data_IF_409843237239
#
_entry.id   IF_409843237239
#
_cell.length_a   1.000
_cell.length_b   1.000
_cell.length_c   1.000
_cell.angle_alpha   90.00
_cell.angle_beta   90.00
_cell.angle_gamma   90.00
#
_symmetry.space_group_name_H-M   'P 1'
#
loop_
_entity.id
_entity.type
_entity.pdbx_description
1 polymer ?
#
# COMPACT_ATOMS: atom_id res chain seq x y z
N UNK A 1 -5.20 -11.03 -21.00
CA UNK A 1 -4.10 -9.71 -20.14
C UNK A 1 -4.69 -10.04 -18.91
N UNK A 2 -3.33 -10.22 -18.33
CA UNK A 2 -3.39 -10.54 -16.79
C UNK A 2 -3.52 -8.73 -16.55
N UNK A 3 -4.83 -8.83 -16.06
CA UNK A 3 -4.40 -7.00 -15.27
C UNK A 3 -3.83 -7.37 -14.07
N UNK A 4 -2.92 -6.21 -14.21
CA UNK A 4 -1.74 -5.59 -13.21
C UNK A 4 -2.51 -5.66 -11.48
N UNK A 5 -2.20 -5.80 -10.53
CA UNK A 5 -2.67 -6.30 -9.60
C UNK A 5 -2.16 -4.50 -8.62
N UNK A 6 -3.73 -4.18 -8.46
CA UNK A 6 -4.04 -2.80 -7.88
C UNK A 6 -3.96 -2.97 -6.77
N UNK A 7 -3.15 -2.45 -5.42
CA UNK A 7 -3.56 -2.55 -4.11
C UNK A 7 -4.30 -1.52 -3.39
N UNK A 8 -5.65 -1.52 -3.37
CA UNK A 8 -6.73 -1.20 -2.80
C UNK A 8 -6.08 -0.50 -1.57
N UNK A 9 -6.50 0.92 -1.27
CA UNK A 9 -6.04 1.57 -0.10
C UNK A 9 -7.18 0.83 1.04
N UNK A 10 -6.46 0.01 1.65
CA UNK A 10 -6.61 -0.72 2.38
C UNK A 10 -6.11 -2.18 2.59
N UNK A 11 -5.96 -3.00 3.95
CA UNK A 11 -5.79 -4.03 4.00
C UNK A 11 -4.32 -4.53 2.77
N UNK A 12 -4.17 -4.31 1.24
CA UNK A 12 -3.78 -4.91 0.54
C UNK A 12 -2.15 -3.68 0.18
N UNK A 13 -2.38 -2.93 0.69
CA UNK A 13 -1.45 -1.68 0.96
C UNK A 13 -0.16 -2.06 1.82
N UNK A 14 -0.73 -2.34 3.40
CA UNK A 14 0.28 -3.03 4.03
C UNK A 14 1.39 -4.62 3.76
N UNK A 15 0.75 -5.45 2.87
CA UNK A 15 1.05 -6.58 1.95
C UNK A 15 2.31 -5.87 0.94
N UNK A 16 1.58 -5.07 -0.25
CA UNK A 16 2.47 -4.49 -0.86
C UNK A 16 3.31 -3.72 -0.54
N UNK A 17 3.47 -3.23 0.35
CA UNK A 17 4.81 -2.37 0.94
C UNK A 17 5.37 -2.75 1.44
N UNK A 18 5.57 -4.14 1.67
CA UNK A 18 6.88 -5.49 2.12
C UNK A 18 7.55 -5.79 1.05
N UNK A 19 7.02 -5.94 0.30
CA UNK A 19 7.70 -6.57 -1.14
C UNK A 19 8.92 -5.49 -1.35
N UNK A 20 10.14 -6.30 -2.20
CA UNK A 20 11.10 -5.23 -2.52
C UNK A 20 11.01 -4.01 -3.43
N UNK A 21 11.84 -2.90 -3.23
CA UNK A 21 11.64 -1.39 -3.91
C UNK A 21 10.97 -1.13 -5.15
N UNK A 22 10.46 -2.86 -6.10
CA UNK A 22 10.33 -2.49 -7.42
C UNK A 22 8.77 -1.68 -7.75
N UNK A 23 9.24 -0.97 -8.27
CA UNK A 23 7.26 0.07 -8.38
C UNK A 23 6.52 -1.21 -9.15
N UNK A 24 5.74 -1.31 -8.28
CA UNK A 24 4.09 -1.72 -8.57
C UNK A 24 3.25 -1.38 -9.63
N UNK A 25 3.56 -0.38 -9.48
CA UNK A 25 2.75 0.01 -10.41
C UNK A 25 2.62 0.61 -11.93
N UNK A 26 1.42 0.99 -12.98
CA UNK A 26 2.02 1.26 -14.52
C UNK A 26 2.07 3.20 -13.99
N UNK A 27 2.69 3.27 -15.18
CA UNK A 27 2.57 5.38 -14.96
C UNK A 27 1.78 5.69 -15.65
N UNK A 28 0.19 5.02 -16.63
CA UNK A 28 -0.97 5.00 -16.38
C UNK A 28 -1.31 5.75 -14.74
N UNK A 29 -2.31 6.76 -14.87
CA UNK A 29 -2.86 7.11 -13.23
C UNK A 29 -4.13 5.66 -13.19
N UNK A 30 -3.93 5.28 -11.76
CA UNK A 30 -5.52 4.71 -11.36
C UNK A 30 -6.89 4.81 -11.40
N UNK A 31 -7.81 4.55 -10.99
CA UNK A 31 -8.66 4.65 -10.92
C UNK A 31 -8.93 5.44 -9.75
N UNK A 32 -9.63 6.25 -9.74
CA UNK A 32 -10.56 7.39 -8.74
C UNK A 32 -11.84 6.85 -7.82
N UNK A 33 -11.46 6.31 -7.09
CA UNK A 33 -12.72 6.22 -6.58
C UNK A 33 -13.64 7.29 -5.46
N UNK A 34 -12.92 8.00 -4.79
CA UNK A 34 -13.28 8.84 -4.05
C UNK A 34 -12.24 10.52 -4.49
N UNK A 35 -12.63 11.41 -3.84
CA UNK A 35 -11.83 12.47 -4.03
C UNK A 35 -10.40 12.73 -3.22
N UNK A 36 -10.16 11.81 -2.10
CA UNK A 36 -9.25 11.54 -1.58
C UNK A 36 -8.29 10.21 -2.21
N UNK A 37 -8.89 9.58 -3.01
CA UNK A 37 -8.04 8.51 -3.75
C UNK A 37 -6.68 8.74 -4.47
N UNK A 38 -5.93 8.18 -4.06
CA UNK A 38 -4.40 8.80 -4.64
C UNK A 38 -4.43 7.53 -6.12
N UNK A 39 -4.17 8.24 -7.16
CA UNK A 39 -4.55 8.44 -8.38
C UNK A 39 -3.10 8.02 -8.85
N UNK A 40 -2.23 9.15 -8.48
CA UNK A 40 -0.42 9.31 -9.57
C UNK A 40 -0.11 8.07 -8.77
N UNK A 41 1.04 7.43 -9.44
CA UNK A 41 2.18 6.53 -8.96
C UNK A 41 2.89 6.83 -8.17
N UNK A 42 3.60 8.13 -8.23
CA UNK A 42 4.42 8.29 -7.10
C UNK A 42 3.89 8.82 -5.73
N UNK A 43 2.69 9.53 -5.35
CA UNK A 43 2.00 9.41 -4.82
C UNK A 43 1.88 8.06 -3.78
N UNK A 44 1.60 7.03 -4.53
CA UNK A 44 1.08 5.63 -4.09
C UNK A 44 2.70 5.22 -3.60
N UNK A 45 3.50 5.56 -4.49
CA UNK A 45 4.84 4.91 -3.71
C UNK A 45 5.49 5.79 -2.60
N UNK A 46 5.02 6.74 -2.40
CA UNK A 46 5.66 7.86 -1.18
C UNK A 46 4.42 7.29 0.24
N UNK A 47 2.98 7.36 -0.04
CA UNK A 47 2.59 6.44 0.84
C UNK A 47 2.44 4.64 1.13
N UNK A 48 3.14 4.55 0.08
CA UNK A 48 4.08 2.67 1.01
C UNK A 48 5.22 2.97 1.20
N UNK A 49 5.85 3.93 1.40
CA UNK A 49 6.93 3.84 2.21
C UNK A 49 7.02 4.86 3.60
N UNK A 50 5.63 5.27 3.74
CA UNK A 50 4.83 5.57 5.13
C UNK A 50 4.48 4.98 5.37
N UNK A 51 3.96 3.83 4.84
CA UNK A 51 3.20 2.73 5.51
C UNK A 51 4.16 1.45 6.43
N UNK A 52 5.83 1.83 5.62
CA UNK A 52 6.81 0.84 5.84
C UNK A 52 7.36 1.41 7.55
N UNK A 53 7.38 2.87 7.60
CA UNK A 53 7.88 3.47 8.29
C UNK A 53 6.77 3.27 9.57
N UNK A 54 5.42 3.69 9.62
CA UNK A 54 4.26 3.51 10.61
C UNK A 54 4.24 1.90 10.88
N UNK A 55 4.38 1.00 10.26
CA UNK A 55 4.17 -0.52 10.63
C UNK A 55 2.74 -0.67 10.37
N UNK A 56 2.01 0.52 9.60
CA UNK A 56 0.85 0.17 9.66
C UNK A 56 -0.02 0.90 8.25
N UNK A 57 -1.03 1.26 7.56
CA UNK A 57 -1.68 1.80 6.89
C UNK A 57 -2.82 2.51 7.69
N UNK A 58 -3.29 3.27 6.93
CA UNK A 58 -4.86 4.36 7.45
C UNK A 58 -5.24 4.63 5.99
N UNK A 59 -6.60 4.12 6.04
CA UNK A 59 -7.57 4.83 5.16
C UNK A 59 -8.95 5.69 5.64
N UNK A 60 -8.71 6.74 5.60
CA UNK A 60 -9.01 7.98 5.49
C UNK A 60 -10.00 8.23 4.57
N UNK A 61 -10.33 7.34 3.45
CA UNK A 61 -12.02 7.99 3.03
C UNK A 61 -11.28 7.43 1.69
N UNK A 62 -9.94 6.97 1.04
CA UNK A 62 -9.87 6.73 -0.19
C UNK A 62 -10.55 6.02 -1.17
N UNK A 63 -11.41 5.02 -0.29
CA UNK A 63 -11.73 3.62 -0.67
C UNK A 63 -13.31 4.26 -1.09
N UNK A 64 -14.32 4.83 0.30
CA UNK A 64 -15.40 4.95 0.67
C UNK A 64 -15.73 6.13 1.34
N UNK A 65 -16.16 7.32 0.76
CA UNK A 65 -16.21 8.88 1.38
C UNK A 65 -16.87 8.33 2.89
N UNK A 66 -16.45 9.11 4.05
CA UNK A 66 -17.06 8.97 5.34
C UNK A 66 -16.39 7.17 5.93
N UNK A 67 -15.80 6.48 5.65
CA UNK A 67 -15.58 5.35 5.85
C UNK A 67 -14.13 5.42 6.27
N UNK A 68 -13.55 5.42 7.40
CA UNK A 68 -12.38 5.15 7.65
C UNK A 68 -11.74 3.82 8.47
N UNK A 69 -10.29 3.43 7.69
CA UNK A 69 -9.95 2.06 8.09
C UNK A 69 -8.32 2.35 8.49
N UNK A 70 -7.93 0.96 9.74
CA UNK A 70 -6.70 0.91 10.06
C UNK A 70 -6.31 -0.34 9.56
N UNK A 71 -5.26 -0.83 9.27
CA UNK A 71 -5.05 -2.22 8.33
C UNK A 71 -3.58 -1.92 9.15
N UNK A 72 -3.25 -2.97 9.84
CA UNK A 72 -1.82 -3.68 10.38
C UNK A 72 -1.27 -5.25 10.15
N UNK A 73 -0.31 -5.13 9.47
CA UNK A 73 0.35 -6.40 8.41
C UNK A 73 0.93 -7.76 9.60
N UNK A 74 -0.23 -9.09 9.70
CA UNK A 74 -0.13 -10.23 10.53
C UNK A 74 0.96 -10.68 9.75
N UNK A 75 1.78 -11.25 10.65
CA UNK A 75 3.02 -12.38 10.42
C UNK A 75 2.83 -13.52 10.86
N UNK A 76 2.76 -14.55 9.10
CA UNK A 76 2.51 -15.74 9.03
C UNK A 76 3.72 -16.29 9.62
N UNK A 77 3.87 -18.10 9.98
CA UNK A 77 4.91 -18.86 10.73
C UNK A 77 5.64 -18.37 9.62
N UNK A 78 7.41 -18.19 9.74
CA UNK A 78 8.42 -18.01 8.70
C UNK A 78 8.53 -16.50 7.51
N UNK A 79 7.75 -15.43 8.34
CA UNK A 79 8.16 -14.28 7.96
C UNK A 79 9.09 -13.69 9.20
N UNK A 80 9.65 -13.71 8.66
CA UNK A 80 11.29 -13.04 9.64
C UNK A 80 10.95 -11.28 10.36
N UNK A 81 11.03 -10.99 10.95
CA UNK A 81 11.15 -9.81 11.34
C UNK A 81 11.98 -9.09 10.50
N UNK A 82 11.34 -8.23 9.92
CA UNK A 82 11.78 -7.46 8.40
C UNK A 82 13.17 -6.75 9.00
N UNK A 83 13.91 -6.86 10.49
CA UNK A 83 15.11 -5.76 10.27
C UNK A 83 16.34 -6.45 9.90
N UNK A 84 15.96 -6.06 8.17
CA UNK A 84 17.49 -6.22 7.32
C UNK A 84 18.93 -5.50 7.96
N UNK A 85 19.45 -6.74 8.89
CA UNK A 85 21.40 -6.55 9.08
C UNK A 85 21.88 -5.76 7.90
N UNK A 86 22.16 -4.26 7.71
CA UNK A 86 22.94 -4.15 6.95
C UNK A 86 24.21 -4.28 7.18
N UNK A 87 24.63 -5.55 6.01
CA UNK A 87 25.69 -5.91 5.89
C UNK A 87 26.82 -4.97 4.41
#
# INVERSE_FOLDING_TARGET
MRGAPNPRLGAGSSLVSRREPRNPFSDDPSAAYTPDTFTDPKSQLDEFAAIRDAGCAVNEGQMNVGVRAVAMPVKGPGQGDGGGAVR
#
